data_IF_509008646854
#
_entry.id   IF_509008646854
#
_cell.length_a   1.000
_cell.length_b   1.000
_cell.length_c   1.000
_cell.angle_alpha   90.00
_cell.angle_beta   90.00
_cell.angle_gamma   90.00
#
_symmetry.space_group_name_H-M   'P 1'
#
loop_
_entity.id
_entity.type
_entity.pdbx_description
1 polymer ?
#
# COMPACT_ATOMS: atom_id res chain seq x y z
N UNK A 1 2.39 -12.21 -11.01
CA UNK A 1 3.42 -12.09 -12.15
C UNK A 1 3.59 -10.43 -12.86
N UNK A 2 2.96 -9.92 -13.81
CA UNK A 2 2.30 -9.26 -14.24
C UNK A 2 2.22 -7.74 -13.91
N UNK A 3 1.62 -8.11 -12.42
CA UNK A 3 1.18 -6.88 -11.17
C UNK A 3 2.57 -6.88 -10.05
N UNK A 4 3.17 -7.37 -10.45
CA UNK A 4 5.00 -7.49 -9.31
C UNK A 4 5.41 -7.00 -10.47
N UNK A 5 5.76 -6.96 -11.78
CA UNK A 5 6.39 -6.27 -12.95
C UNK A 5 6.40 -4.67 -13.14
N UNK A 6 4.66 -4.50 -12.93
CA UNK A 6 4.32 -3.48 -13.03
C UNK A 6 4.86 -2.23 -11.95
N UNK A 7 4.83 -2.92 -11.09
CA UNK A 7 5.30 -2.39 -9.17
C UNK A 7 6.67 -1.97 -9.42
N UNK A 8 7.58 -2.73 -9.90
CA UNK A 8 8.78 -2.75 -9.69
C UNK A 8 9.41 -1.89 -11.25
N UNK A 9 8.44 -1.91 -12.49
CA UNK A 9 8.78 -0.33 -13.35
C UNK A 9 8.04 1.20 -12.35
N UNK A 10 6.83 0.94 -11.58
CA UNK A 10 6.72 2.07 -11.55
C UNK A 10 7.50 2.82 -10.19
N UNK A 11 8.34 1.62 -9.59
CA UNK A 11 9.31 1.68 -8.21
C UNK A 11 10.51 2.54 -9.14
N UNK A 12 11.02 1.79 -9.74
CA UNK A 12 11.98 2.36 -10.59
C UNK A 12 11.47 3.66 -11.08
N UNK A 13 11.00 3.41 -11.97
CA UNK A 13 10.16 5.27 -12.87
C UNK A 13 10.49 6.17 -11.49
N UNK A 14 9.80 5.96 -10.32
CA UNK A 14 10.02 6.94 -9.18
C UNK A 14 11.61 7.10 -8.46
N UNK A 15 11.98 5.94 -8.25
CA UNK A 15 13.66 6.34 -7.90
C UNK A 15 14.01 7.18 -8.94
N UNK A 16 13.83 6.99 -10.44
CA UNK A 16 14.47 7.54 -11.39
C UNK A 16 14.28 9.11 -11.66
N UNK A 17 12.98 9.58 -11.18
CA UNK A 17 12.47 10.74 -10.77
C UNK A 17 12.82 11.95 -9.48
N UNK A 18 13.54 10.72 -8.83
CA UNK A 18 13.54 11.25 -6.95
C UNK A 18 13.97 12.78 -7.10
N UNK A 19 15.28 12.56 -8.00
CA UNK A 19 15.84 14.34 -7.97
C UNK A 19 15.05 14.99 -8.50
N UNK A 20 14.24 14.90 -9.50
CA UNK A 20 13.29 15.98 -10.18
C UNK A 20 12.20 16.51 -9.04
N UNK A 21 11.74 15.64 -8.55
CA UNK A 21 10.46 15.64 -7.51
C UNK A 21 10.55 16.53 -6.20
N UNK A 22 12.37 16.08 -5.35
CA UNK A 22 13.09 16.74 -4.62
C UNK A 22 13.52 17.82 -5.12
N UNK A 23 13.79 18.54 -6.08
CA UNK A 23 14.53 19.32 -6.28
C UNK A 23 13.10 20.84 -6.35
N UNK A 24 12.06 20.13 -6.91
CA UNK A 24 10.41 21.06 -7.16
C UNK A 24 9.87 21.35 -5.42
N UNK A 25 10.46 20.84 -4.46
CA UNK A 25 10.32 21.22 -2.99
C UNK A 25 11.12 21.92 -2.24
N UNK A 26 12.51 21.51 -2.39
CA UNK A 26 13.82 22.19 -1.76
C UNK A 26 14.50 22.76 -3.06
N UNK A 27 14.40 24.06 -2.64
CA UNK A 27 15.39 24.99 -3.99
C UNK A 27 16.94 25.38 -3.13
N UNK A 28 16.92 25.33 -1.79
CA UNK A 28 17.77 25.65 -1.47
C UNK A 28 19.15 24.78 -1.10
N UNK A 29 20.60 25.67 -1.62
CA UNK A 29 21.80 25.09 -1.40
C UNK A 29 22.43 24.07 -0.04
N UNK A 30 21.66 23.86 0.71
CA UNK A 30 21.41 23.22 2.31
C UNK A 30 20.51 22.48 2.53
N UNK A 31 21.23 20.96 2.47
CA UNK A 31 20.20 20.10 2.91
C UNK A 31 19.49 20.42 4.40
N UNK A 32 17.83 20.36 4.21
CA UNK A 32 17.33 20.88 5.42
C UNK A 32 16.76 19.17 6.12
N UNK A 33 16.92 19.39 7.47
CA UNK A 33 16.56 18.25 8.04
C UNK A 33 15.30 17.75 7.86
N UNK A 34 13.96 18.63 6.71
CA UNK A 34 12.87 17.94 6.49
C UNK A 34 13.26 17.50 5.50
N UNK A 35 14.41 17.81 4.15
CA UNK A 35 14.69 17.17 2.74
C UNK A 35 15.41 15.86 3.40
N UNK A 36 16.04 15.83 3.81
CA UNK A 36 16.66 14.30 4.42
C UNK A 36 15.85 13.55 4.78
N UNK A 37 14.77 14.03 5.60
CA UNK A 37 13.78 12.93 6.31
C UNK A 37 12.93 12.68 4.47
N UNK A 38 12.91 13.66 4.11
CA UNK A 38 11.60 13.41 2.52
C UNK A 38 12.15 12.57 1.96
N UNK A 39 13.69 12.80 1.65
CA UNK A 39 14.08 11.42 1.19
C UNK A 39 14.54 10.23 1.22
N UNK A 40 14.12 9.89 2.79
CA UNK A 40 14.50 8.61 3.12
C UNK A 40 12.93 8.22 3.23
N UNK A 41 11.64 9.10 3.05
CA UNK A 41 10.62 8.49 3.29
C UNK A 41 10.60 8.58 1.20
N UNK A 42 10.54 9.03 0.47
CA UNK A 42 10.77 8.89 -1.05
C UNK A 42 11.12 7.44 -1.43
N UNK A 43 12.11 6.77 -0.72
CA UNK A 43 12.79 5.60 -0.96
C UNK A 43 12.08 4.30 -0.52
N UNK A 44 10.93 4.76 0.60
CA UNK A 44 10.60 3.89 1.44
C UNK A 44 9.11 3.65 0.37
N UNK A 45 8.73 4.74 -0.11
CA UNK A 45 7.31 4.58 -0.69
C UNK A 45 7.44 4.30 -1.74
N UNK A 46 8.89 4.90 -2.58
CA UNK A 46 8.93 3.44 -3.75
C UNK A 46 9.24 2.04 -3.80
N UNK A 47 9.93 1.76 -2.91
CA UNK A 47 9.85 0.35 -2.84
C UNK A 47 8.04 -0.27 -2.08
N UNK A 48 7.50 0.44 -1.60
CA UNK A 48 5.64 0.04 -1.05
C UNK A 48 4.81 -0.31 -1.84
N UNK A 49 5.62 0.58 -3.31
CA UNK A 49 4.50 0.56 -4.73
C UNK A 49 4.54 -1.01 -5.44
N UNK A 50 5.87 -2.13 -4.85
CA UNK A 50 6.07 -3.13 -5.44
C UNK A 50 4.50 -3.80 -4.95
N UNK A 51 4.71 -4.09 -3.33
CA UNK A 51 3.62 -4.31 -2.14
C UNK A 51 2.53 -3.91 -2.85
N UNK A 52 1.96 -2.86 -2.96
CA UNK A 52 1.00 -2.22 -3.43
C UNK A 52 0.25 -2.06 -4.39
N UNK A 53 1.14 -2.62 -5.42
CA UNK A 53 0.58 -3.20 -6.97
C UNK A 53 -0.24 -4.84 -6.62
N UNK A 54 0.58 -5.58 -5.78
CA UNK A 54 -0.04 -7.03 -5.68
C UNK A 54 -1.15 -6.70 -4.56
N UNK A 55 -1.43 -5.58 -3.97
CA UNK A 55 -2.67 -5.69 -3.18
C UNK A 55 -3.78 -5.26 -4.06
N UNK A 56 -3.44 -4.32 -4.62
CA UNK A 56 -4.17 -3.48 -5.34
C UNK A 56 -4.68 -5.11 -6.77
N UNK A 57 -3.80 -5.80 -7.17
CA UNK A 57 -4.54 -6.47 -8.09
C UNK A 57 -5.45 -7.55 -7.74
N UNK A 58 -5.03 -7.91 -6.20
CA UNK A 58 -5.82 -8.89 -5.85
C UNK A 58 -7.32 -8.48 -5.53
N UNK A 59 -7.31 -7.41 -4.69
CA UNK A 59 -8.41 -6.65 -4.27
C UNK A 59 -9.37 -6.01 -5.42
N UNK A 60 -8.80 -4.89 -6.23
CA UNK A 60 -9.49 -4.67 -7.11
C UNK A 60 -9.81 -5.27 -8.71
N UNK A 61 -8.63 -6.03 -8.74
CA UNK A 61 -8.71 -7.28 -9.77
C UNK A 61 -9.17 -8.49 -10.18
N UNK A 62 -9.15 -8.96 -8.86
CA UNK A 62 -9.23 -10.42 -9.06
C UNK A 62 -10.44 -10.67 -8.40
N UNK A 63 -10.08 -10.25 -6.42
CA UNK A 63 -11.31 -10.16 -5.93
C UNK A 63 -13.02 -9.43 -6.24
N UNK A 64 -13.16 -8.04 -6.24
CA UNK A 64 -14.02 -7.09 -6.40
C UNK A 64 -14.33 -7.60 -7.97
N UNK A 65 -13.87 -7.64 -8.72
CA UNK A 65 -14.01 -7.81 -10.37
C UNK A 65 -15.08 -9.50 -10.38
N UNK A 66 -14.49 -10.32 -9.52
CA UNK A 66 -15.01 -11.73 -9.37
C UNK A 66 -16.70 -11.60 -8.44
N UNK A 67 -17.18 -10.10 -8.18
CA UNK A 67 -18.11 -10.42 -7.64
C UNK A 67 -18.15 -10.30 -6.02
N UNK A 68 -16.90 -10.36 -5.09
CA UNK A 68 -17.06 -10.03 -3.43
C UNK A 68 -16.34 -9.15 -3.38
N UNK A 69 -17.30 -7.98 -3.80
CA UNK A 69 -16.61 -6.38 -3.58
C UNK A 69 -17.08 -5.81 -2.29
N UNK A 70 -17.77 -6.60 -1.62
CA UNK A 70 -18.49 -6.44 0.55
C UNK A 70 -16.99 -7.02 0.80
N UNK A 71 -16.56 -7.96 0.56
CA UNK A 71 -15.07 -8.57 1.27
C UNK A 71 -13.82 -7.29 1.11
N UNK A 72 -13.90 -7.09 -0.21
CA UNK A 72 -12.95 -6.19 -0.45
C UNK A 72 -13.06 -4.91 0.14
N UNK A 73 -14.18 -4.13 0.61
CA UNK A 73 -15.02 -3.28 1.12
C UNK A 73 -14.59 -3.16 2.87
N UNK A 74 -14.56 -4.27 3.72
CA UNK A 74 -14.45 -4.70 4.96
C UNK A 74 -12.73 -4.87 4.84
N UNK A 75 -12.80 -5.91 3.70
CA UNK A 75 -11.20 -5.19 4.52
C UNK A 75 -10.21 -4.33 4.57
N UNK A 76 -10.62 -3.35 3.45
CA UNK A 76 -9.76 -2.16 3.14
C UNK A 76 -9.81 -1.09 3.97
N UNK A 77 -11.30 -1.24 4.91
CA UNK A 77 -12.06 -0.25 6.44
C UNK A 77 -10.90 -0.87 7.22
N UNK A 78 -10.83 -2.13 7.53
CA UNK A 78 -10.59 -3.28 9.07
C UNK A 78 -8.86 -2.41 8.35
N UNK A 79 -8.48 -2.64 7.62
CA UNK A 79 -6.79 -2.52 7.39
C UNK A 79 -6.43 -0.91 8.00
N UNK A 80 -7.55 -0.18 7.04
CA UNK A 80 -7.27 1.43 7.45
C UNK A 80 -7.53 1.68 9.08
N UNK A 81 -8.76 1.55 9.76
CA UNK A 81 -9.32 1.95 10.66
C UNK A 81 -9.12 1.50 11.89
N UNK A 82 -9.27 0.10 11.60
CA UNK A 82 -8.68 -0.87 12.92
C UNK A 82 -7.23 -0.97 12.99
N UNK A 83 -6.66 -1.15 12.39
CA UNK A 83 -5.00 -1.12 12.34
C UNK A 83 -4.15 -0.38 11.91
N UNK A 84 -4.13 0.72 10.40
CA UNK A 84 -2.91 1.77 10.77
C UNK A 84 -3.31 2.49 11.57
N UNK A 85 -4.43 3.69 11.53
CA UNK A 85 -4.81 4.50 12.50
C UNK A 85 -4.52 4.08 13.60
N UNK A 86 -4.93 3.19 13.99
CA UNK A 86 -4.52 3.01 15.64
C UNK A 86 -3.23 3.03 16.14
N UNK A 87 -2.82 1.70 15.16
CA UNK A 87 -0.68 1.79 15.10
C UNK A 87 -0.39 2.98 15.15
N UNK A 88 -0.60 3.81 14.31
CA UNK A 88 0.15 5.20 13.86
C UNK A 88 0.38 6.04 14.88
N UNK A 89 -1.12 5.96 15.73
CA UNK A 89 -1.78 6.69 17.21
C UNK A 89 -0.55 6.18 18.30
N UNK A 90 -1.00 4.97 18.34
CA UNK A 90 0.47 4.64 19.50
C UNK A 90 1.96 4.80 19.31
N UNK A 91 2.13 4.41 18.29
CA UNK A 91 3.45 5.05 17.76
C UNK A 91 3.71 6.34 17.77
N UNK A 92 3.04 7.37 17.25
CA UNK A 92 3.49 8.82 17.07
C UNK A 92 3.18 9.45 18.79
N UNK A 93 1.86 9.21 19.28
CA UNK A 93 1.78 9.94 21.08
C UNK A 93 1.84 8.90 22.15
N UNK A 94 2.21 7.71 21.71
CA UNK A 94 2.61 7.36 23.38
C UNK A 94 4.28 6.81 23.03
N UNK A 95 4.93 6.32 21.94
CA UNK A 95 6.17 6.15 22.25
C UNK A 95 6.55 7.32 21.35
N UNK A 96 6.27 8.25 21.53
CA UNK A 96 6.79 8.78 20.66
C UNK A 96 8.05 8.93 19.43
N UNK A 97 7.43 8.10 18.57
CA UNK A 97 8.73 7.12 17.90
C UNK A 97 9.07 8.35 16.46
N UNK A 98 10.33 7.83 15.81
CA UNK A 98 10.20 9.03 14.76
C UNK A 98 9.26 8.60 13.45
N UNK A 99 8.74 9.56 12.81
CA UNK A 99 7.75 9.05 11.45
C UNK A 99 8.05 8.25 10.74
N UNK A 100 9.79 8.00 10.33
CA UNK A 100 9.65 7.08 9.54
C UNK A 100 9.18 5.45 9.53
N UNK A 101 8.89 5.26 11.58
CA UNK A 101 8.76 4.15 11.44
C UNK A 101 7.20 3.84 11.25
N UNK A 102 6.29 4.93 10.69
CA UNK A 102 4.86 5.01 10.23
C UNK A 102 4.72 4.39 8.85
N UNK A 103 5.88 4.57 8.26
CA UNK A 103 5.96 3.96 6.83
C UNK A 103 5.89 2.42 6.96
N UNK A 104 7.11 2.06 8.18
CA UNK A 104 6.97 0.96 7.78
C UNK A 104 5.73 -0.12 8.74
N UNK A 105 5.37 0.91 9.06
CA UNK A 105 3.44 0.48 9.58
C UNK A 105 2.48 0.63 8.02
N UNK A 106 2.54 0.88 7.56
CA UNK A 106 1.92 1.13 5.89
C UNK A 106 2.15 0.06 4.98
N UNK A 107 3.43 -0.61 5.21
CA UNK A 107 4.12 -1.26 4.65
C UNK A 107 3.60 -2.84 5.04
N UNK A 108 3.53 -2.81 6.25
CA UNK A 108 2.74 -3.81 7.01
C UNK A 108 1.17 -3.84 6.89
N UNK A 109 0.80 -3.00 6.45
CA UNK A 109 -0.84 -2.84 6.42
C UNK A 109 -1.05 -3.38 5.22
N UNK A 110 -0.29 -3.08 4.06
CA UNK A 110 -0.19 -3.56 2.46
C UNK A 110 -0.18 -5.32 2.80
N UNK A 111 1.20 -5.50 3.46
CA UNK A 111 1.37 -7.10 3.75
C UNK A 111 0.29 -7.95 4.09
N UNK A 112 -0.64 -6.93 5.28
CA UNK A 112 -1.53 -7.73 6.05
C UNK A 112 -2.80 -8.21 5.00
N UNK A 113 -3.13 -6.97 4.16
CA UNK A 113 -4.02 -7.33 3.41
C UNK A 113 -3.85 -8.11 2.17
N UNK A 114 -2.71 -8.23 1.73
CA UNK A 114 -1.96 -8.93 0.95
C UNK A 114 -2.61 -10.54 1.24
N UNK A 115 -1.74 -10.55 2.22
CA UNK A 115 -2.10 -12.36 2.82
C UNK A 115 -3.53 -12.57 3.26
N UNK A 116 -4.75 -11.75 3.65
CA UNK A 116 -6.02 -11.87 3.91
C UNK A 116 -6.47 -12.41 2.51
N UNK A 117 -6.55 -11.13 1.77
CA UNK A 117 -6.52 -11.37 -0.04
C UNK A 117 -6.52 -12.80 -0.65
N UNK A 118 -5.18 -13.40 -0.59
CA UNK A 118 -4.61 -14.26 -0.70
C UNK A 118 -5.19 -15.84 -0.05
N UNK A 119 -5.75 -15.29 1.25
CA UNK A 119 -6.09 -17.07 1.53
C UNK A 119 -7.27 -16.79 1.67
N UNK A 120 -8.24 -15.99 1.35
CA UNK A 120 -9.52 -15.53 0.77
C UNK A 120 -9.35 -16.05 -1.20
N UNK A 121 -8.69 -16.02 -1.64
CA UNK A 121 -8.69 -16.63 -2.92
C UNK A 121 -8.42 -17.97 -2.75
N UNK A 122 -7.34 -18.41 -1.93
CA UNK A 122 -7.48 -19.92 -1.71
C UNK A 122 -8.43 -20.67 -1.32
N UNK A 123 -9.70 -20.16 -0.73
CA UNK A 123 -10.80 -20.39 -0.16
C UNK A 123 -11.87 -21.05 -1.24
N UNK A 124 -11.56 -20.52 -2.62
CA UNK A 124 -12.70 -20.23 -3.69
C UNK A 124 -13.99 -19.92 -3.36
N UNK A 125 -14.29 -19.32 -2.43
CA UNK A 125 -15.74 -18.98 -1.92
C UNK A 125 -15.94 -17.66 -2.48
N UNK A 126 -14.86 -16.97 -3.15
CA UNK A 126 -15.19 -15.80 -3.68
C UNK A 126 -16.11 -15.81 -5.24
N UNK A 127 -15.78 -16.80 -6.31
CA UNK A 127 -16.00 -16.77 -7.11
C UNK A 127 -18.12 -16.78 -6.99
N UNK A 128 -18.95 -15.84 -6.81
CA UNK A 128 -20.47 -16.27 -7.01
C UNK A 128 -20.68 -16.31 -8.45
N UNK A 129 -21.29 -17.81 -8.79
CA UNK A 129 -22.10 -17.49 -9.96
C UNK A 129 -22.64 -16.79 -10.60
N UNK A 130 -22.29 -15.54 -11.23
CA UNK A 130 -23.27 -14.63 -11.60
C UNK A 130 -24.56 -15.05 -12.34
N UNK A 131 -24.19 -16.29 -13.27
CA UNK A 131 -25.61 -16.26 -14.31
C UNK A 131 -26.18 -17.07 -13.31
N UNK A 132 -26.40 -17.66 -12.03
CA UNK A 132 -27.53 -17.83 -11.75
C UNK A 132 -28.71 -17.57 -11.19
N UNK A 133 -28.37 -15.63 -12.10
CA UNK A 133 -29.50 -14.80 -11.58
C UNK A 133 -30.26 -14.60 -12.75
N UNK A 134 -29.62 -15.27 -13.86
CA UNK A 134 -30.83 -14.98 -14.70
C UNK A 134 -31.61 -15.73 -15.13
N UNK A 135 -32.45 -17.07 -14.56
CA UNK A 135 -33.58 -17.89 -14.91
C UNK A 135 -34.36 -17.16 -14.08
#
# INVERSE_FOLDING_TARGET
MLSVAIGVISAALLMAMKSLVLAMFFHNDLPSAAEQMTTGLYDIMAASLIIKSLSMMLIVGILRAGGDARFCLITDVLAQWVFLLPCAYWLTHVLHVDPIYLFGLVLLEEGIKVLICFWRLNSNRWVRNLAEGMN
#
